data_IF_874055108776
#
_entry.id   IF_874055108776
#
_cell.length_a   1.000
_cell.length_b   1.000
_cell.length_c   1.000
_cell.angle_alpha   90.00
_cell.angle_beta   90.00
_cell.angle_gamma   90.00
#
_symmetry.space_group_name_H-M   'P 1'
#
loop_
_entity.id
_entity.type
_entity.pdbx_description
1 polymer ?
#
# COMPACT_ATOMS: atom_id res chain seq x y z
N UNK A 1 7.87 11.69 38.52
CA UNK A 1 6.73 11.51 39.20
C UNK A 1 7.01 11.80 40.59
N UNK A 2 6.97 12.90 40.77
CA UNK A 2 7.01 13.42 42.51
C UNK A 2 6.30 13.34 43.73
N UNK A 3 4.70 13.59 43.32
CA UNK A 3 3.49 13.84 44.12
C UNK A 3 2.76 12.39 44.21
N UNK A 4 3.72 11.47 43.79
CA UNK A 4 2.99 9.93 44.26
C UNK A 4 3.00 9.52 45.73
N UNK A 5 1.92 9.54 46.96
CA UNK A 5 1.56 8.86 47.84
C UNK A 5 2.05 7.34 47.60
N UNK A 6 3.17 7.96 49.09
CA UNK A 6 4.09 6.58 49.04
C UNK A 6 3.54 5.50 50.49
N UNK A 7 3.03 4.39 50.49
CA UNK A 7 3.48 3.64 51.66
C UNK A 7 4.91 3.23 52.55
N UNK A 8 5.20 3.39 53.86
CA UNK A 8 6.11 3.08 54.61
C UNK A 8 6.20 1.51 54.59
N UNK A 9 7.12 0.93 54.34
CA UNK A 9 7.10 -0.57 54.74
C UNK A 9 8.20 -1.32 56.33
N UNK A 10 7.74 -1.89 57.25
CA UNK A 10 8.56 -2.25 58.30
C UNK A 10 9.85 -2.78 57.97
N UNK A 11 10.66 -2.41 58.73
CA UNK A 11 12.19 -2.65 58.65
C UNK A 11 12.16 -4.72 58.64
N UNK A 12 12.38 -5.15 58.07
CA UNK A 12 12.17 -6.81 58.41
C UNK A 12 14.09 -7.27 57.76
N UNK A 13 14.45 -7.97 58.74
CA UNK A 13 15.47 -8.95 58.99
C UNK A 13 17.14 -8.51 58.17
N UNK A 14 17.12 -7.38 59.07
CA UNK A 14 18.59 -6.16 58.87
C UNK A 14 18.36 -5.39 57.86
N UNK A 15 17.38 -5.48 57.24
CA UNK A 15 17.18 -4.21 55.80
C UNK A 15 16.44 -3.03 56.33
N UNK A 16 16.96 -1.61 56.27
CA UNK A 16 16.38 -0.51 56.21
C UNK A 16 14.98 -0.26 56.14
N UNK A 17 13.81 0.35 56.61
CA UNK A 17 12.70 0.60 56.47
C UNK A 17 12.72 0.97 54.58
N UNK A 18 11.76 0.59 54.23
CA UNK A 18 11.43 1.25 52.48
C UNK A 18 10.18 1.86 52.41
N UNK A 19 10.29 2.77 51.42
CA UNK A 19 8.87 3.07 50.60
C UNK A 19 8.22 2.55 49.54
N UNK A 20 6.96 1.95 49.52
CA UNK A 20 7.16 1.65 48.09
C UNK A 20 5.73 2.70 47.79
N UNK A 21 5.68 2.78 46.37
CA UNK A 21 4.63 3.91 45.55
C UNK A 21 3.78 2.91 44.54
N UNK A 22 2.24 3.12 44.30
CA UNK A 22 1.04 2.62 43.20
C UNK A 22 1.77 2.54 42.13
N UNK A 23 1.67 1.88 41.30
CA UNK A 23 1.90 2.05 39.83
C UNK A 23 1.20 3.01 39.36
N UNK A 24 1.09 4.26 38.58
CA UNK A 24 0.70 5.52 38.26
C UNK A 24 0.02 4.63 36.46
N UNK A 25 -1.24 4.18 36.49
CA UNK A 25 -1.80 3.64 35.17
C UNK A 25 -1.72 5.15 34.43
N UNK A 26 -2.09 4.75 32.90
CA UNK A 26 -2.28 5.72 31.79
C UNK A 26 -1.17 7.07 32.05
N UNK A 27 -0.13 7.21 32.54
CA UNK A 27 0.40 8.18 32.33
C UNK A 27 1.34 8.04 30.91
N UNK A 28 1.22 9.11 30.30
CA UNK A 28 2.43 9.45 29.10
C UNK A 28 3.90 8.68 28.88
N UNK A 29 4.30 7.48 28.63
CA UNK A 29 5.95 7.71 28.49
C UNK A 29 6.15 7.31 27.14
N UNK A 30 7.87 7.14 27.28
CA UNK A 30 8.01 7.48 25.64
C UNK A 30 7.39 6.74 25.04
N UNK A 31 7.54 5.35 25.55
CA UNK A 31 6.70 3.99 24.67
C UNK A 31 5.38 4.40 24.55
N UNK A 32 4.20 4.58 24.95
CA UNK A 32 2.58 5.31 24.68
C UNK A 32 3.48 6.46 23.36
N UNK A 33 4.22 7.21 23.11
CA UNK A 33 4.34 8.10 22.47
C UNK A 33 5.14 7.38 20.89
N UNK A 34 6.32 6.84 21.31
CA UNK A 34 6.57 5.52 20.31
C UNK A 34 5.41 4.86 19.67
N UNK A 35 4.74 4.15 20.07
CA UNK A 35 3.48 3.21 19.45
C UNK A 35 2.84 4.16 19.31
N UNK A 36 1.90 6.00 19.62
CA UNK A 36 1.25 6.86 18.48
C UNK A 36 2.31 7.30 17.50
N UNK A 37 3.91 6.97 17.28
CA UNK A 37 4.71 7.72 16.17
C UNK A 37 3.93 6.64 15.47
N UNK A 38 4.25 4.67 15.59
CA UNK A 38 4.22 3.90 14.73
C UNK A 38 3.12 4.05 13.91
N UNK A 39 2.31 4.01 14.97
CA UNK A 39 0.79 4.05 14.53
C UNK A 39 0.38 4.87 13.27
N UNK A 40 0.70 6.13 13.13
CA UNK A 40 0.64 6.90 12.20
C UNK A 40 1.88 7.06 11.20
N UNK A 41 2.81 6.55 11.54
CA UNK A 41 4.19 6.18 10.50
C UNK A 41 3.07 4.78 9.52
N UNK A 42 2.55 3.84 9.98
CA UNK A 42 2.00 2.69 9.18
C UNK A 42 0.77 3.25 8.68
N UNK A 43 -0.02 4.21 9.04
CA UNK A 43 -0.82 4.73 8.24
C UNK A 43 -0.47 5.22 6.61
N UNK A 44 0.56 5.76 6.96
CA UNK A 44 1.40 6.85 6.08
C UNK A 44 1.66 5.64 4.94
N UNK A 45 2.27 4.60 5.52
CA UNK A 45 3.17 3.46 4.77
C UNK A 45 1.83 3.16 3.67
N UNK A 46 0.79 2.64 4.52
CA UNK A 46 0.01 2.21 3.41
C UNK A 46 -1.12 2.82 2.66
N UNK A 47 -0.88 3.90 2.89
CA UNK A 47 -1.44 5.32 1.44
C UNK A 47 -0.42 5.51 0.63
N UNK A 48 0.71 5.59 0.95
CA UNK A 48 1.79 5.61 -0.31
C UNK A 48 2.17 4.03 -0.98
N UNK A 49 1.81 3.28 -0.13
CA UNK A 49 1.71 1.84 -0.93
C UNK A 49 0.69 1.56 -1.71
N UNK A 50 -0.73 2.38 -1.22
CA UNK A 50 -1.63 1.65 -2.46
C UNK A 50 -2.19 2.81 -3.34
N UNK A 51 -0.77 4.03 -2.96
CA UNK A 51 -1.27 5.25 -4.07
C UNK A 51 -0.16 4.58 -5.61
N UNK A 52 1.39 3.98 -5.04
CA UNK A 52 2.03 3.77 -6.24
C UNK A 52 1.57 2.36 -7.04
N UNK A 53 0.51 1.15 -6.31
CA UNK A 53 0.13 0.05 -6.68
C UNK A 53 -0.76 0.79 -7.98
N UNK A 54 -1.64 1.74 -7.34
CA UNK A 54 -2.70 2.04 -8.48
C UNK A 54 -1.99 2.86 -9.50
N UNK A 55 -0.73 3.63 -9.40
CA UNK A 55 -0.06 4.26 -10.11
C UNK A 55 0.71 3.30 -11.41
N UNK A 56 1.12 2.00 -10.73
CA UNK A 56 1.64 0.75 -11.74
C UNK A 56 0.64 -0.15 -12.11
N UNK A 57 -0.89 -0.02 -11.63
CA UNK A 57 -1.83 -0.35 -12.56
C UNK A 57 -1.99 0.15 -13.65
N UNK A 58 -2.59 1.69 -13.61
CA UNK A 58 -2.51 2.52 -14.19
C UNK A 58 -1.90 2.61 -16.29
N UNK A 59 -0.48 2.48 -14.97
CA UNK A 59 0.69 2.33 -16.54
C UNK A 59 0.78 1.05 -17.40
N UNK A 60 -0.02 -0.10 -16.37
CA UNK A 60 -0.06 -1.87 -17.28
C UNK A 60 -1.32 -1.56 -17.76
N UNK A 61 -2.65 -0.50 -17.46
CA UNK A 61 -3.29 -0.63 -18.28
C UNK A 61 -3.30 0.15 -19.85
N UNK A 62 -2.59 1.16 -19.76
CA UNK A 62 -2.41 2.30 -20.94
C UNK A 62 -1.55 1.11 -21.63
N UNK A 63 -0.69 0.37 -21.55
CA UNK A 63 0.48 -0.33 -22.78
C UNK A 63 -0.78 -1.64 -23.20
N UNK A 64 -1.48 -2.50 -22.60
CA UNK A 64 -2.36 -2.92 -22.89
C UNK A 64 -3.42 -2.54 -23.94
N UNK A 65 -3.95 -1.57 -23.33
CA UNK A 65 -4.97 -0.77 -24.21
C UNK A 65 -4.31 -0.69 -25.39
N UNK A 66 -2.81 0.21 -25.57
CA UNK A 66 -1.95 0.08 -26.81
C UNK A 66 -2.00 -1.29 -27.86
N UNK A 67 -1.59 -1.87 -26.88
CA UNK A 67 -1.48 -3.45 -27.60
C UNK A 67 -2.78 -3.84 -28.40
N UNK A 68 -3.57 -3.72 -27.59
CA UNK A 68 -5.09 -4.35 -28.04
C UNK A 68 -5.63 -3.53 -29.06
N UNK A 69 -5.18 -2.27 -29.15
CA UNK A 69 -6.02 -1.27 -30.30
C UNK A 69 -4.90 -1.69 -31.24
N UNK A 70 -3.51 -2.00 -31.42
CA UNK A 70 -2.83 -2.38 -32.44
C UNK A 70 -3.01 -3.48 -33.27
N UNK A 71 -3.45 -4.45 -32.50
CA UNK A 71 -3.62 -5.95 -32.95
C UNK A 71 -5.17 -5.90 -33.71
N UNK A 72 -6.06 -4.63 -33.43
CA UNK A 72 -7.58 -4.65 -33.75
C UNK A 72 -6.96 -4.08 -35.39
N UNK A 73 -6.35 -2.68 -35.52
CA UNK A 73 -6.14 -2.31 -36.57
C UNK A 73 -5.48 -3.00 -37.41
N UNK A 74 -4.25 -4.22 -37.12
CA UNK A 74 -3.81 -4.87 -37.98
C UNK A 74 -4.84 -6.07 -38.25
N UNK A 75 -5.47 -6.43 -37.61
CA UNK A 75 -6.25 -7.48 -38.07
C UNK A 75 -7.49 -6.67 -38.93
N UNK A 76 -8.26 -5.25 -39.12
CA UNK A 76 -8.78 -4.64 -39.89
C UNK A 76 -7.31 -4.57 -41.26
N UNK A 77 -6.32 -4.64 -41.07
CA UNK A 77 -6.00 -4.11 -42.12
C UNK A 77 -5.80 -5.55 -43.04
N UNK A 78 -5.59 -6.53 -42.67
CA UNK A 78 -5.57 -7.86 -43.34
C UNK A 78 -6.74 -8.40 -43.87
N UNK A 79 -7.87 -7.92 -43.21
CA UNK A 79 -8.91 -8.24 -43.58
C UNK A 79 -9.49 -7.49 -44.98
N UNK A 80 -8.78 -5.63 -44.81
CA UNK A 80 -9.20 -5.45 -45.97
C UNK A 80 -7.76 -5.35 -47.27
N UNK A 81 -7.09 -6.38 -46.99
CA UNK A 81 -6.25 -6.60 -47.87
C UNK A 81 -6.51 -7.65 -48.39
N UNK A 82 -6.92 -8.61 -47.65
CA UNK A 82 -7.88 -9.99 -48.47
C UNK A 82 -9.04 -9.66 -49.64
N UNK A 83 -9.81 -8.83 -48.61
CA UNK A 83 -10.89 -8.25 -49.47
C UNK A 83 -9.98 -8.24 -51.14
N UNK A 84 -9.58 -6.90 -50.85
CA UNK A 84 -8.87 -6.52 -52.10
C UNK A 84 -8.27 -7.08 -53.07
N UNK A 85 -7.63 -8.28 -52.63
CA UNK A 85 -6.83 -9.10 -53.53
C UNK A 85 -7.87 -10.16 -53.85
N UNK A 86 -9.30 -10.80 -53.34
CA UNK A 86 -9.77 -11.28 -53.82
C UNK A 86 -10.94 -10.44 -55.40
N UNK A 87 -11.13 -9.31 -55.20
CA UNK A 87 -11.81 -8.25 -55.74
C UNK A 87 -11.09 -8.24 -57.19
N UNK A 88 -10.04 -8.18 -57.01
CA UNK A 88 -8.49 -7.92 -58.02
C UNK A 88 -8.68 -9.39 -58.97
N UNK A 89 -8.71 -10.33 -58.26
CA UNK A 89 -9.13 -11.60 -58.84
C UNK A 89 -9.96 -12.05 -59.87
N UNK A 90 -11.52 -11.68 -59.11
CA UNK A 90 -12.83 -11.59 -59.81
C UNK A 90 -12.65 -10.71 -60.92
N UNK A 91 -12.30 -9.71 -60.93
CA UNK A 91 -11.95 -8.63 -61.77
C UNK A 91 -11.09 -9.16 -62.73
N UNK A 92 -10.17 -9.80 -62.88
CA UNK A 92 -9.27 -10.45 -63.86
C UNK A 92 -10.01 -11.57 -64.87
N UNK A 93 -10.95 -12.40 -63.87
CA UNK A 93 -11.67 -13.71 -64.33
C UNK A 93 -12.84 -12.96 -65.31
N UNK A 94 -12.86 -11.91 -65.13
CA UNK A 94 -13.73 -11.27 -66.11
C UNK A 94 -14.08 -10.66 -67.48
N UNK A 95 -12.52 -10.46 -67.81
CA UNK A 95 -11.72 -9.98 -68.85
C UNK A 95 -11.56 -11.28 -69.98
#
# INVERSE_FOLDING_TARGET
RGFVVRRPLPAKDNKKATSKAPKIQRLITPVVLQRKHRRIALKKKRQTASKEAAADYAKLLVQRKKESKAKREEAKRRRSASIRESKSSISSDKK
#
